data_IF_364811776037
#
_entry.id   IF_364811776037
#
_cell.length_a   1.000
_cell.length_b   1.000
_cell.length_c   1.000
_cell.angle_alpha   90.00
_cell.angle_beta   90.00
_cell.angle_gamma   90.00
#
_symmetry.space_group_name_H-M   'P 1'
#
loop_
_entity.id
_entity.type
_entity.pdbx_description
1 polymer ?
#
# COMPACT_ATOMS: atom_id res chain seq x y z
N UNK A 1 49.27 -18.25 29.22
CA UNK A 1 48.31 -18.41 28.23
C UNK A 1 46.95 -18.54 28.39
N UNK A 2 46.48 -19.30 29.29
CA UNK A 2 45.30 -19.65 29.92
C UNK A 2 44.88 -18.10 30.87
N UNK A 3 45.72 -17.74 31.81
CA UNK A 3 44.86 -16.52 32.04
C UNK A 3 44.51 -15.16 31.48
N UNK A 4 45.69 -15.01 29.80
CA UNK A 4 45.38 -14.06 28.74
C UNK A 4 43.91 -14.77 28.16
N UNK A 5 43.63 -15.82 28.05
CA UNK A 5 42.09 -16.36 27.53
C UNK A 5 40.82 -16.02 28.37
N UNK A 6 41.09 -16.09 29.86
CA UNK A 6 40.42 -15.96 30.78
C UNK A 6 39.61 -14.85 30.61
N UNK A 7 41.00 -13.39 30.64
CA UNK A 7 40.87 -11.95 30.80
C UNK A 7 40.32 -12.01 29.09
N UNK A 8 40.59 -12.74 28.17
CA UNK A 8 39.69 -12.17 27.07
C UNK A 8 38.13 -12.70 26.70
N UNK A 9 37.98 -13.57 27.52
CA UNK A 9 36.46 -14.51 27.23
C UNK A 9 35.71 -13.07 28.99
N UNK A 10 36.43 -12.95 29.75
CA UNK A 10 35.74 -12.32 30.77
C UNK A 10 35.48 -10.58 30.04
N UNK A 11 36.48 -10.31 29.17
CA UNK A 11 36.17 -8.67 28.35
C UNK A 11 35.24 -8.96 27.29
N UNK A 12 34.83 -10.17 26.91
CA UNK A 12 34.03 -10.19 25.40
C UNK A 12 31.98 -10.54 26.29
N UNK A 13 32.42 -11.04 27.81
CA UNK A 13 31.34 -11.43 28.48
C UNK A 13 30.52 -9.73 28.69
N UNK A 14 31.51 -9.00 29.14
CA UNK A 14 30.98 -8.07 29.27
C UNK A 14 30.91 -6.86 28.32
N UNK A 15 31.17 -7.09 27.17
CA UNK A 15 30.84 -6.29 25.93
C UNK A 15 29.64 -6.83 25.54
N UNK A 16 28.86 -7.99 25.87
CA UNK A 16 27.67 -8.72 25.46
C UNK A 16 26.51 -8.33 26.05
N UNK A 17 27.30 -8.58 27.92
CA UNK A 17 25.98 -7.64 28.79
C UNK A 17 25.68 -6.54 28.52
N UNK A 18 26.87 -5.80 28.25
CA UNK A 18 26.37 -4.16 27.71
C UNK A 18 25.66 -3.84 26.41
N UNK A 19 25.65 -5.14 25.64
CA UNK A 19 25.22 -4.90 24.10
C UNK A 19 23.60 -5.16 24.80
N UNK A 20 23.56 -5.98 25.72
CA UNK A 20 22.24 -6.92 26.26
C UNK A 20 21.55 -5.53 26.21
N UNK A 21 22.12 -5.13 27.80
CA UNK A 21 21.78 -3.89 28.66
C UNK A 21 20.74 -2.48 27.31
N UNK A 22 21.71 -2.20 26.29
CA UNK A 22 21.71 -1.28 25.70
C UNK A 22 20.18 -1.35 24.50
N UNK A 23 20.47 -2.63 24.08
CA UNK A 23 19.35 -2.90 23.36
C UNK A 23 17.66 -2.81 24.06
N UNK A 24 17.84 -3.02 25.51
CA UNK A 24 16.73 -3.82 26.36
C UNK A 24 16.46 -2.04 26.30
N UNK A 25 17.38 -1.38 26.95
CA UNK A 25 17.04 0.09 27.15
C UNK A 25 16.34 1.13 26.01
N UNK A 26 17.12 0.68 24.62
CA UNK A 26 16.66 1.05 23.47
C UNK A 26 14.99 0.73 23.23
N UNK A 27 14.85 -0.59 23.67
CA UNK A 27 13.36 -1.01 23.69
C UNK A 27 12.63 -0.48 24.00
N UNK A 28 12.81 0.04 25.33
CA UNK A 28 11.97 0.46 26.44
C UNK A 28 12.21 1.86 26.25
N UNK A 29 12.85 2.65 25.89
CA UNK A 29 12.21 4.26 25.02
C UNK A 29 11.57 3.89 24.07
N UNK A 30 12.12 3.29 23.26
CA UNK A 30 10.69 3.61 21.66
C UNK A 30 9.38 2.70 22.72
N UNK A 31 9.38 2.28 23.80
CA UNK A 31 7.93 1.95 23.77
C UNK A 31 7.87 3.12 24.87
N UNK A 32 8.48 3.84 25.62
CA UNK A 32 8.10 4.72 27.01
C UNK A 32 7.47 6.25 25.86
N UNK A 33 8.24 6.22 24.96
CA UNK A 33 8.44 7.78 24.01
C UNK A 33 7.07 7.77 23.54
N UNK A 34 6.47 6.34 22.81
CA UNK A 34 5.45 6.30 22.06
C UNK A 34 5.51 6.45 21.15
N UNK A 35 6.65 6.65 20.41
CA UNK A 35 7.50 6.59 18.97
C UNK A 35 6.36 5.92 17.97
N UNK A 36 5.22 5.82 17.91
CA UNK A 36 4.59 5.65 16.66
C UNK A 36 5.02 6.60 15.69
N UNK A 37 5.10 6.49 14.45
CA UNK A 37 6.19 7.69 13.72
C UNK A 37 4.85 9.03 13.61
N UNK A 38 5.62 10.10 13.74
CA UNK A 38 5.00 10.87 14.41
C UNK A 38 3.75 11.74 13.83
N UNK A 39 3.42 11.23 13.16
CA UNK A 39 1.83 11.21 12.34
C UNK A 39 2.01 9.45 12.22
N UNK A 40 0.96 8.87 12.28
CA UNK A 40 0.74 7.24 11.82
C UNK A 40 0.44 7.77 9.63
N UNK A 41 1.25 7.49 9.32
CA UNK A 41 0.34 7.59 7.83
C UNK A 41 -0.60 7.04 7.47
N UNK A 42 -1.05 7.67 6.56
CA UNK A 42 -2.63 7.15 5.86
C UNK A 42 -2.74 5.88 5.45
N UNK A 43 -3.58 4.71 6.54
CA UNK A 43 -3.66 3.85 5.39
C UNK A 43 -5.33 3.54 5.52
N UNK A 44 -5.73 2.55 4.63
CA UNK A 44 -7.39 2.03 4.46
C UNK A 44 -6.79 0.74 4.14
N UNK A 45 -8.15 0.15 4.16
CA UNK A 45 -7.86 -1.17 4.18
C UNK A 45 -9.27 -0.97 3.63
N UNK A 46 -9.34 -1.79 2.09
CA UNK A 46 -10.69 -1.97 1.30
C UNK A 46 -10.63 -3.63 0.84
N UNK A 47 -11.75 -4.13 1.19
CA UNK A 47 -12.47 -5.14 1.10
C UNK A 47 -13.40 -5.54 0.04
N UNK A 48 -13.08 -6.17 -1.05
CA UNK A 48 -13.78 -6.23 -2.24
C UNK A 48 -14.48 -7.86 -1.68
N UNK A 49 -16.26 -7.90 -1.38
CA UNK A 49 -16.70 -8.76 -1.18
C UNK A 49 -18.22 -7.80 -1.24
N UNK A 50 -19.13 -9.25 -2.23
CA UNK A 50 -18.57 -10.71 -2.53
C UNK A 50 -18.34 -10.07 -3.84
N UNK A 51 -16.63 -11.06 -3.82
CA UNK A 51 -16.03 -10.49 -4.84
C UNK A 51 -16.50 -10.98 -6.03
N UNK A 52 -17.36 -12.21 -6.40
CA UNK A 52 -17.87 -12.55 -7.76
C UNK A 52 -18.75 -11.92 -8.50
N UNK A 53 -19.45 -11.44 -7.73
CA UNK A 53 -20.89 -10.46 -7.55
C UNK A 53 -20.47 -9.47 -8.09
N UNK A 54 -19.61 -8.30 -7.48
CA UNK A 54 -18.83 -7.06 -7.86
C UNK A 54 -17.84 -7.51 -9.28
N UNK A 55 -17.40 -8.65 -9.34
CA UNK A 55 -16.34 -8.85 -10.51
C UNK A 55 -17.10 -8.83 -11.70
N UNK A 56 -18.55 -9.09 -11.50
CA UNK A 56 -19.29 -9.81 -12.61
C UNK A 56 -20.27 -8.83 -12.99
N UNK A 57 -20.44 -7.70 -12.36
CA UNK A 57 -21.20 -6.66 -12.19
C UNK A 57 -20.22 -5.51 -13.11
N UNK A 58 -19.11 -5.51 -12.57
CA UNK A 58 -17.82 -4.39 -13.11
C UNK A 58 -17.57 -4.93 -14.28
N UNK A 59 -17.57 -6.47 -14.74
CA UNK A 59 -17.59 -7.17 -16.25
C UNK A 59 -18.47 -6.53 -17.49
N UNK A 60 -19.65 -6.62 -16.39
CA UNK A 60 -20.80 -6.37 -16.82
C UNK A 60 -21.07 -5.18 -17.88
N UNK A 61 -20.20 -4.29 -17.09
CA UNK A 61 -20.24 -2.69 -17.12
C UNK A 61 -19.35 -1.70 -17.30
N UNK A 62 -18.39 -0.83 -16.29
CA UNK A 62 -17.09 -0.60 -16.53
C UNK A 62 -16.07 -1.02 -16.98
N UNK A 63 -16.16 -2.01 -16.34
CA UNK A 63 -15.23 -3.18 -16.38
C UNK A 63 -14.22 -2.74 -14.85
N UNK A 64 -14.72 -2.11 -13.63
CA UNK A 64 -14.07 -1.47 -12.55
C UNK A 64 -15.26 -1.28 -11.39
N UNK A 65 -14.31 -1.42 -10.17
CA UNK A 65 -15.13 -1.50 -8.96
C UNK A 65 -14.38 -0.24 -8.47
N UNK A 66 -15.61 0.66 -7.63
CA UNK A 66 -14.60 1.90 -7.24
C UNK A 66 -14.44 1.76 -5.46
N UNK A 67 -13.82 1.99 -4.69
CA UNK A 67 -13.86 2.34 -3.11
C UNK A 67 -14.25 3.73 -2.85
N UNK A 68 -14.88 4.28 -3.64
CA UNK A 68 -15.83 6.03 -3.48
C UNK A 68 -14.62 6.58 -3.05
N UNK A 69 -14.60 7.80 -2.89
CA UNK A 69 -13.91 8.94 -2.68
C UNK A 69 -13.37 8.99 -0.97
N UNK A 70 -12.06 8.51 -0.72
CA UNK A 70 -11.32 8.78 0.41
C UNK A 70 -10.23 10.03 0.83
N UNK A 71 -10.07 10.13 1.36
CA UNK A 71 -9.23 11.58 1.98
C UNK A 71 -8.25 11.04 2.62
N UNK A 72 -6.90 11.24 2.17
CA UNK A 72 -5.59 10.95 2.67
C UNK A 72 -5.20 12.03 3.07
N UNK A 73 -4.12 11.80 4.40
CA UNK A 73 -3.65 12.51 4.59
C UNK A 73 -4.45 14.26 5.10
N UNK A 74 -4.98 13.90 6.28
CA UNK A 74 -6.23 15.22 7.04
C UNK A 74 -5.44 16.81 7.44
N UNK A 75 -5.80 17.55 7.01
CA UNK A 75 -6.55 18.12 5.89
C UNK A 75 -6.15 17.11 4.60
N UNK A 76 -6.58 16.57 3.86
CA UNK A 76 -6.04 15.25 2.82
C UNK A 76 -6.46 15.65 1.52
N UNK A 77 -6.10 15.01 0.31
CA UNK A 77 -6.51 14.66 -1.01
C UNK A 77 -7.44 14.29 -1.09
N UNK A 78 -8.68 14.21 -2.09
CA UNK A 78 -9.73 13.19 -1.97
C UNK A 78 -8.97 12.45 -2.90
N UNK A 79 -8.81 11.26 -3.00
CA UNK A 79 -8.76 10.16 -3.97
C UNK A 79 -9.31 9.04 -3.87
N UNK A 80 -9.82 8.04 -5.48
CA UNK A 80 -10.93 7.33 -5.53
C UNK A 80 -9.67 5.84 -5.84
N UNK A 81 -9.68 5.08 -5.31
CA UNK A 81 -9.60 3.89 -5.68
C UNK A 81 -10.08 2.49 -6.39
N UNK A 82 -9.44 2.27 -7.30
CA UNK A 82 -10.27 1.70 -8.48
C UNK A 82 -9.28 0.24 -9.00
N UNK A 83 -10.18 -0.76 -8.62
CA UNK A 83 -9.60 -2.16 -9.17
C UNK A 83 -10.43 -2.83 -10.83
N UNK A 84 -9.59 -2.84 -11.81
CA UNK A 84 -10.06 -2.40 -12.71
C UNK A 84 -10.06 -4.10 -13.33
N UNK A 85 -10.63 -5.27 -14.05
CA UNK A 85 -10.74 -6.30 -14.74
C UNK A 85 -10.51 -5.73 -16.48
N UNK A 86 -9.70 -5.60 -16.99
CA UNK A 86 -9.05 -5.11 -18.51
C UNK A 86 -9.08 -6.08 -19.20
N UNK A 87 -9.62 -6.32 -20.04
CA UNK A 87 -9.75 -7.52 -21.41
C UNK A 87 -8.19 -7.46 -21.86
N UNK A 88 -8.17 -8.80 -22.14
CA UNK A 88 -6.61 -9.27 -22.36
C UNK A 88 -6.23 -8.38 -23.67
N UNK A 89 -4.85 -7.53 -23.91
CA UNK A 89 -4.43 -7.31 -24.76
C UNK A 89 -3.77 -8.45 -25.54
N UNK A 90 -3.74 -8.26 -26.81
CA UNK A 90 -2.60 -9.44 -27.61
C UNK A 90 -1.17 -9.44 -27.61
N UNK A 91 -0.38 -9.00 -26.50
CA UNK A 91 0.88 -8.48 -26.10
C UNK A 91 0.72 -9.52 -24.56
N UNK A 92 -0.86 -9.66 -23.77
CA UNK A 92 -1.07 -10.17 -22.57
C UNK A 92 -2.01 -11.11 -22.72
N UNK A 93 -1.95 -12.31 -22.99
CA UNK A 93 -3.13 -13.54 -23.47
C UNK A 93 -4.17 -13.48 -22.00
N UNK A 94 -3.12 -13.18 -20.41
CA UNK A 94 -3.95 -14.04 -19.29
C UNK A 94 -4.25 -12.44 -18.93
N UNK A 95 -5.61 -12.77 -18.52
CA UNK A 95 -6.50 -11.63 -17.64
C UNK A 95 -5.68 -11.10 -16.37
N UNK A 96 -5.21 -9.88 -16.80
CA UNK A 96 -4.73 -9.17 -15.35
C UNK A 96 -5.76 -8.43 -14.44
N UNK A 97 -5.60 -8.44 -13.11
CA UNK A 97 -6.01 -7.36 -12.37
C UNK A 97 -5.50 -5.93 -12.03
N UNK A 98 -5.93 -4.81 -12.76
CA UNK A 98 -5.38 -3.56 -12.37
C UNK A 98 -5.60 -2.52 -10.89
N UNK A 99 -5.29 -2.36 -10.54
CA UNK A 99 -5.52 -1.44 -9.42
C UNK A 99 -4.80 0.41 -10.12
N UNK A 100 -5.90 0.98 -9.55
CA UNK A 100 -5.58 2.44 -9.99
C UNK A 100 -6.04 3.24 -9.27
N UNK A 101 -5.03 4.74 -8.65
CA UNK A 101 -5.70 5.90 -8.49
C UNK A 101 -6.63 6.85 -8.94
N UNK A 102 -7.36 7.86 -8.42
CA UNK A 102 -7.90 8.98 -9.44
C UNK A 102 -7.92 10.18 -8.09
N UNK A 103 -7.78 11.21 -8.70
CA UNK A 103 -7.48 12.56 -7.91
C UNK A 103 -8.90 13.24 -7.93
N UNK A 104 -9.22 13.66 -7.08
CA UNK A 104 -11.04 14.04 -7.55
C UNK A 104 -10.69 15.58 -6.99
N UNK A 105 -11.74 16.48 -7.01
CA UNK A 105 -12.02 18.06 -6.49
C UNK A 105 -12.45 17.55 -4.79
N UNK A 106 -11.68 18.34 -4.29
CA UNK A 106 -11.87 18.04 -2.31
C UNK A 106 -12.12 19.43 -1.63
N UNK A 107 -12.23 19.28 -0.88
CA UNK A 107 -12.46 20.89 -0.20
C UNK A 107 -11.53 21.31 0.14
N UNK A 108 -10.53 20.85 0.54
CA UNK A 108 -9.18 21.16 1.22
C UNK A 108 -8.28 21.67 0.01
N UNK A 109 -8.35 21.29 -1.21
CA UNK A 109 -7.19 21.58 -2.73
C UNK A 109 -6.91 22.95 -2.38
N UNK A 110 -7.49 24.03 -1.99
CA UNK A 110 -6.51 25.05 -1.83
C UNK A 110 -5.87 25.26 -0.56
N UNK A 111 -5.71 24.62 0.22
CA UNK A 111 -4.30 24.31 0.97
C UNK A 111 -3.64 23.60 1.11
N UNK A 112 -3.59 22.76 -0.10
CA UNK A 112 -2.48 21.34 -0.60
C UNK A 112 -1.51 21.76 -1.21
N UNK A 113 -0.55 20.88 -1.04
CA UNK A 113 0.39 21.58 -2.08
C UNK A 113 0.06 20.48 -3.90
N UNK A 114 0.81 21.55 -4.59
CA UNK A 114 0.45 20.82 -5.88
C UNK A 114 1.20 20.95 -6.88
N UNK A 115 1.77 20.07 -7.88
CA UNK A 115 0.93 18.76 -7.85
C UNK A 115 1.36 18.09 -6.73
N UNK A 116 0.47 16.91 -6.90
CA UNK A 116 0.26 15.82 -5.73
C UNK A 116 1.40 14.99 -5.93
N UNK A 117 2.39 14.94 -4.33
CA UNK A 117 3.28 14.23 -4.31
C UNK A 117 3.79 13.11 -3.43
N UNK A 118 2.66 12.66 -3.08
CA UNK A 118 3.00 11.23 -1.89
C UNK A 118 3.33 10.09 -2.76
N UNK A 119 3.44 9.23 -1.96
CA UNK A 119 4.25 8.15 -1.95
C UNK A 119 3.07 6.86 -2.13
N UNK A 120 2.67 6.28 -3.03
CA UNK A 120 1.54 5.48 -2.82
C UNK A 120 2.08 3.91 -2.03
N UNK A 121 1.76 2.97 -1.59
CA UNK A 121 2.27 1.75 -1.43
C UNK A 121 0.69 0.76 -0.86
N UNK A 122 0.61 -0.07 -2.69
CA UNK A 122 -0.49 -1.32 -2.45
C UNK A 122 -0.19 -2.23 -2.03
N UNK A 123 -0.41 -2.49 -0.81
CA UNK A 123 -0.48 -4.26 -0.77
C UNK A 123 -1.62 -5.18 -0.91
N UNK A 124 -1.60 -6.50 -1.84
CA UNK A 124 -2.19 -7.26 -1.80
C UNK A 124 -2.42 -7.92 -0.79
N UNK A 125 -3.49 -8.45 -0.17
CA UNK A 125 -3.00 -9.34 1.26
C UNK A 125 -3.02 -10.64 0.78
N UNK A 126 -2.62 -11.57 1.17
CA UNK A 126 -2.83 -13.75 1.09
C UNK A 126 -2.83 -13.45 2.37
N UNK A 127 -4.45 -13.95 2.86
CA UNK A 127 -5.46 -14.20 3.91
C UNK A 127 -4.86 -15.13 4.61
N UNK A 128 -4.23 -16.34 4.19
CA UNK A 128 -4.15 -17.37 4.35
C UNK A 128 -2.08 -17.45 5.26
N UNK A 129 -1.12 -16.54 4.09
CA UNK A 129 0.08 -16.44 4.81
C UNK A 129 0.18 -14.88 4.37
N UNK A 130 0.24 -13.75 5.83
CA UNK A 130 0.98 -12.76 5.36
C UNK A 130 1.78 -12.32 4.48
N UNK A 131 3.06 -13.47 4.86
CA UNK A 131 4.32 -12.96 3.68
C UNK A 131 4.21 -13.68 2.78
N UNK A 132 2.98 -14.16 2.15
CA UNK A 132 2.88 -13.97 0.82
C UNK A 132 1.84 -13.07 -0.04
N UNK A 133 1.77 -11.77 0.74
CA UNK A 133 1.06 -11.01 0.52
C UNK A 133 2.36 -10.27 -0.85
N UNK A 134 1.14 -9.55 -1.77
CA UNK A 134 2.22 -8.60 -2.47
C UNK A 134 1.88 -7.14 -2.34
N UNK A 135 3.29 -6.41 -2.51
CA UNK A 135 3.44 -4.65 -2.15
C UNK A 135 3.92 -4.43 -3.36
N UNK A 136 3.03 -3.14 -3.96
CA UNK A 136 3.50 -2.37 -5.04
C UNK A 136 3.76 -0.96 -4.69
N UNK A 137 4.52 0.24 -5.01
CA UNK A 137 4.62 1.23 -4.70
C UNK A 137 4.95 2.13 -6.13
N UNK A 138 4.01 3.05 -5.57
CA UNK A 138 4.08 4.59 -6.55
C UNK A 138 4.36 5.77 -6.02
N UNK A 139 5.60 6.03 -6.16
CA UNK A 139 6.04 7.49 -6.15
C UNK A 139 6.07 8.23 -6.87
N UNK A 140 5.37 9.57 -6.41
CA UNK A 140 4.52 10.41 -8.13
C UNK A 140 5.96 11.61 -7.83
N UNK A 141 6.27 11.37 -6.73
CA UNK A 141 7.80 12.32 -7.15
C UNK A 141 8.50 12.37 -7.91
N UNK A 142 8.94 11.09 -8.46
CA UNK A 142 9.64 10.20 -9.21
C UNK A 142 8.87 10.99 -10.94
N UNK A 143 7.75 10.73 -10.89
CA UNK A 143 7.00 11.06 -12.39
C UNK A 143 7.07 12.44 -13.03
N UNK A 144 7.10 12.05 -14.04
CA UNK A 144 6.86 13.44 -15.06
C UNK A 144 6.01 14.76 -14.05
N UNK A 145 7.13 15.61 -13.82
CA UNK A 145 5.96 16.88 -13.13
C UNK A 145 4.58 17.51 -14.24
N UNK A 146 4.89 17.43 -15.59
CA UNK A 146 4.05 17.50 -16.10
C UNK A 146 2.50 16.47 -16.89
N UNK A 147 2.83 15.91 -15.98
CA UNK A 147 1.74 14.55 -15.79
C UNK A 147 0.23 15.40 -15.50
N UNK A 148 -0.60 15.36 -16.16
CA UNK A 148 -1.86 16.32 -15.70
C UNK A 148 -2.59 14.84 -14.66
N UNK A 149 -2.47 14.20 -14.39
CA UNK A 149 -2.92 13.03 -13.29
C UNK A 149 -2.94 13.07 -12.11
N UNK A 150 -1.82 14.39 -11.72
CA UNK A 150 -1.31 14.99 -11.30
C UNK A 150 -1.17 16.26 -10.07
N UNK A 151 -1.78 16.96 -10.89
CA UNK A 151 -2.33 18.08 -11.18
C UNK A 151 -3.57 18.53 -9.89
N UNK A 152 -3.64 19.70 -10.13
CA UNK A 152 -4.77 20.45 -8.84
C UNK A 152 -5.83 19.89 -9.67
N UNK A 153 -7.08 19.53 -9.07
CA UNK A 153 -8.19 18.96 -10.24
C UNK A 153 -8.92 20.05 -10.66
N UNK A 154 -10.07 20.43 -11.82
CA UNK A 154 -10.61 21.27 -12.39
C UNK A 154 -11.95 20.90 -11.13
N UNK A 155 -12.62 21.90 -11.15
CA UNK A 155 -13.72 22.06 -10.46
C UNK A 155 -15.02 21.18 -10.68
N UNK A 156 -15.48 20.25 -10.03
CA UNK A 156 -15.92 18.57 -10.33
C UNK A 156 -15.87 18.04 -11.42
N UNK A 157 -14.24 18.16 -11.84
CA UNK A 157 -14.23 17.18 -12.38
C UNK A 157 -12.62 16.27 -11.99
N UNK A 158 -12.79 15.24 -11.86
CA UNK A 158 -11.51 14.36 -11.66
C UNK A 158 -10.57 14.15 -12.67
N UNK A 159 -9.20 13.93 -12.17
CA UNK A 159 -8.01 13.66 -13.17
C UNK A 159 -8.14 12.66 -13.81
N UNK A 160 -6.98 12.05 -14.70
CA UNK A 160 -6.74 10.77 -15.49
C UNK A 160 -6.21 10.05 -14.29
N UNK A 161 -6.30 8.77 -14.51
CA UNK A 161 -6.29 7.45 -13.41
C UNK A 161 -4.97 7.39 -13.92
N UNK A 162 -4.47 7.04 -12.86
CA UNK A 162 -2.84 6.62 -12.50
C UNK A 162 -2.30 5.26 -11.50
N UNK A 163 -1.44 4.68 -11.86
CA UNK A 163 -1.32 3.02 -10.97
C UNK A 163 -1.00 2.28 -11.74
N UNK A 164 -0.75 1.31 -11.26
CA UNK A 164 -0.57 -0.09 -11.59
C UNK A 164 -1.58 -0.98 -12.59
N UNK A 165 -0.96 -1.40 -13.91
CA UNK A 165 -1.98 -1.92 -14.85
C UNK A 165 -1.94 -3.83 -14.80
N UNK A 166 -0.85 -4.09 -13.72
CA UNK A 166 -0.63 -5.20 -14.15
C UNK A 166 -0.25 -5.66 -12.41
N UNK A 167 -1.52 -6.01 -11.77
CA UNK A 167 -1.04 -6.15 -10.30
C UNK A 167 -1.01 -7.74 -9.91
N UNK A 168 -2.19 -8.40 -10.48
CA UNK A 168 -2.03 -10.04 -10.07
C UNK A 168 -2.72 -10.71 -11.90
N UNK A 169 -2.49 -11.94 -12.04
CA UNK A 169 -3.50 -12.40 -13.07
C UNK A 169 -4.62 -13.30 -12.54
N UNK A 170 -5.48 -13.10 -12.94
CA UNK A 170 -7.07 -13.40 -12.03
C UNK A 170 -7.03 -14.63 -11.86
N UNK A 171 -6.44 -15.62 -13.05
CA UNK A 171 -7.00 -16.81 -12.39
C UNK A 171 -5.77 -17.41 -11.41
N UNK A 172 -4.74 -17.02 -10.74
CA UNK A 172 -3.79 -16.80 -9.64
C UNK A 172 -4.80 -16.37 -8.74
N UNK A 173 -5.15 -14.90 -8.64
CA UNK A 173 -5.76 -14.31 -7.29
C UNK A 173 -7.31 -15.29 -7.22
N UNK A 174 -7.84 -15.75 -8.31
CA UNK A 174 -8.92 -16.65 -7.82
C UNK A 174 -8.67 -18.06 -7.37
N UNK A 175 -7.59 -18.53 -7.42
CA UNK A 175 -6.65 -19.97 -6.91
C UNK A 175 -6.98 -19.54 -5.22
N UNK A 176 -8.02 -20.35 -4.62
CA UNK A 176 -8.55 -20.57 -3.13
C UNK A 176 -7.41 -21.30 -2.33
N UNK A 177 -5.90 -21.82 -3.07
CA UNK A 177 -5.17 -22.47 -2.84
C UNK A 177 -3.70 -21.95 -2.47
N UNK A 178 -3.97 -20.43 -3.19
CA UNK A 178 -2.88 -19.28 -2.97
C UNK A 178 -3.11 -18.13 -2.00
N UNK A 179 -4.52 -18.00 -1.52
CA UNK A 179 -4.96 -17.30 0.11
C UNK A 179 -5.01 -15.92 -0.35
N UNK A 180 -5.16 -15.23 -1.85
CA UNK A 180 -5.43 -13.88 -2.23
C UNK A 180 -6.73 -13.81 -1.97
N UNK A 181 -7.60 -14.82 -2.28
CA UNK A 181 -9.50 -14.83 -2.56
C UNK A 181 -9.56 -15.88 -1.28
N UNK A 182 -10.60 -15.19 0.10
CA UNK A 182 -10.93 -16.08 1.06
C UNK A 182 -12.11 -15.19 0.94
N UNK A 183 -13.37 -16.48 1.30
CA UNK A 183 -14.82 -16.44 1.81
C UNK A 183 -15.28 -15.56 0.95
N UNK A 184 -15.05 -15.28 -0.37
CA UNK A 184 -15.63 -14.53 -1.69
C UNK A 184 -15.46 -13.01 -1.39
N UNK A 185 -13.81 -12.81 -0.93
CA UNK A 185 -13.42 -11.02 -0.48
C UNK A 185 -11.77 -11.43 -0.88
N UNK A 186 -11.73 -10.11 -1.78
CA UNK A 186 -9.81 -9.92 -1.86
C UNK A 186 -9.97 -8.87 -0.74
N UNK A 187 -9.16 -8.45 -0.14
CA UNK A 187 -8.61 -7.39 0.41
C UNK A 187 -6.86 -7.20 -0.03
N UNK A 188 -7.02 -5.27 0.34
CA UNK A 188 -6.24 -4.72 -0.34
C UNK A 188 -5.57 -3.76 0.98
N UNK A 189 -4.48 -2.98 0.68
CA UNK A 189 -4.11 -1.91 1.81
C UNK A 189 -3.31 -0.68 1.18
N UNK A 190 -4.18 0.25 1.43
CA UNK A 190 -3.59 0.83 0.61
C UNK A 190 -2.99 2.25 2.04
N UNK A 191 -1.50 2.51 1.97
CA UNK A 191 -0.70 3.36 2.92
C UNK A 191 -0.02 4.45 1.90
N UNK A 192 -0.36 5.52 2.69
CA UNK A 192 0.70 7.08 2.46
C UNK A 192 1.35 7.00 3.76
N UNK A 193 2.78 6.76 3.29
CA UNK A 193 3.61 7.00 4.42
C UNK A 193 3.40 8.39 5.07
#
# INVERSE_FOLDING_TARGET
IQALQTFQQTASDLVEERFSETELSIKRLDRELHLQPMMPGFEHVWKIQPYFALKDAAMASTGEISSGIVYVNKPGYALEFIVGFPRPSGVISTPQLSFKCRIHAGDFDDMLPWPFKEKLILVLFNQQDERGSKSFELDTQTADPTAECFKKPASGQPNAKFGFSEVISIPLLENTNKGFLLCNCVALKIVVP
#
